data_IF_664805766778
#
_entry.id   IF_664805766778
#
_cell.length_a   1.000
_cell.length_b   1.000
_cell.length_c   1.000
_cell.angle_alpha   90.00
_cell.angle_beta   90.00
_cell.angle_gamma   90.00
#
_symmetry.space_group_name_H-M   'P 1'
#
loop_
_entity.id
_entity.type
_entity.pdbx_description
1 polymer ?
#
# COMPACT_ATOMS: atom_id res chain seq x y z
N UNK A 1 -10.68 -4.92 -8.12
CA UNK A 1 -9.54 -4.92 -7.76
C UNK A 1 -9.38 -5.62 -6.14
N UNK A 2 -8.34 -6.33 -6.13
CA UNK A 2 -8.22 -7.36 -4.97
C UNK A 2 -6.51 -6.42 -4.18
N UNK A 3 -7.10 -6.27 -2.92
CA UNK A 3 -6.35 -5.51 -1.75
C UNK A 3 -5.89 -6.02 -1.09
N UNK A 4 -4.41 -6.41 -0.65
CA UNK A 4 -4.15 -7.09 0.11
C UNK A 4 -3.09 -6.96 1.06
N UNK A 5 -2.77 -7.81 2.45
CA UNK A 5 -1.66 -7.13 2.86
C UNK A 5 -0.57 -8.09 3.26
N UNK A 6 0.56 -7.39 2.67
CA UNK A 6 1.87 -7.91 2.90
C UNK A 6 2.34 -8.49 3.71
N UNK A 7 2.13 -8.92 5.02
CA UNK A 7 2.33 -9.70 6.15
C UNK A 7 3.29 -8.98 7.25
N UNK A 8 3.24 -9.91 8.52
CA UNK A 8 3.58 -8.78 9.72
C UNK A 8 5.04 -9.44 10.32
N UNK A 9 5.86 -9.77 9.31
CA UNK A 9 6.60 -10.36 9.40
C UNK A 9 8.37 -9.42 9.14
N UNK A 10 8.20 -8.61 8.82
CA UNK A 10 9.63 -7.34 8.91
C UNK A 10 10.06 -7.79 7.71
N UNK A 11 9.69 -8.56 6.70
CA UNK A 11 10.36 -9.79 6.02
C UNK A 11 10.40 -8.91 4.52
N UNK A 12 11.69 -9.31 3.84
CA UNK A 12 11.74 -9.14 2.36
C UNK A 12 10.88 -10.06 1.84
N UNK A 13 9.51 -9.14 1.22
CA UNK A 13 8.85 -10.54 0.31
C UNK A 13 9.39 -10.32 -1.12
N UNK A 14 10.65 -10.13 -1.92
CA UNK A 14 11.71 -9.71 -3.12
C UNK A 14 12.28 -10.96 -2.82
N UNK A 15 12.88 -11.40 -1.32
CA UNK A 15 13.68 -12.60 -1.38
C UNK A 15 12.96 -13.86 -0.77
N UNK A 16 11.55 -13.69 0.12
CA UNK A 16 10.71 -14.82 0.57
C UNK A 16 9.41 -14.16 0.12
N UNK A 17 9.31 -15.76 -0.83
CA UNK A 17 7.54 -15.67 -1.15
C UNK A 17 6.60 -15.43 -0.20
N UNK A 18 6.04 -14.49 -0.41
CA UNK A 18 5.12 -14.58 0.72
C UNK A 18 3.09 -14.57 -0.26
N UNK A 19 2.55 -16.00 -0.39
CA UNK A 19 1.34 -16.04 -1.30
C UNK A 19 0.40 -15.75 -0.38
N UNK A 20 -0.97 -14.76 -1.30
CA UNK A 20 -0.55 -14.53 -2.50
C UNK A 20 0.33 -13.64 -2.86
N UNK A 21 1.36 -13.63 -3.51
CA UNK A 21 2.25 -12.62 -4.44
C UNK A 21 1.58 -11.96 -5.64
N UNK A 22 2.28 -10.81 -5.40
CA UNK A 22 1.73 -9.92 -6.67
C UNK A 22 2.30 -9.92 -7.94
N UNK A 23 2.55 -11.34 -8.36
CA UNK A 23 3.58 -11.16 -9.50
C UNK A 23 2.94 -12.92 -9.71
N UNK A 24 2.67 -12.78 -11.15
CA UNK A 24 2.74 -14.00 -12.02
C UNK A 24 3.63 -14.90 -11.87
N UNK A 25 3.27 -16.55 -12.50
CA UNK A 25 4.31 -17.46 -12.37
C UNK A 25 5.51 -17.54 -13.23
N UNK A 26 5.64 -15.97 -14.21
CA UNK A 26 6.57 -15.06 -15.45
C UNK A 26 7.38 -14.51 -14.33
N UNK A 27 6.84 -13.89 -13.37
CA UNK A 27 7.32 -12.61 -12.72
C UNK A 27 6.85 -11.46 -13.08
N UNK A 28 5.66 -11.65 -14.14
CA UNK A 28 5.07 -10.40 -14.63
C UNK A 28 3.99 -9.91 -13.08
N UNK A 29 3.95 -8.51 -12.90
CA UNK A 29 2.78 -8.11 -11.88
C UNK A 29 1.18 -8.55 -12.48
N UNK A 30 0.65 -8.73 -11.28
CA UNK A 30 -0.91 -9.04 -11.05
C UNK A 30 -1.60 -7.31 -11.05
N UNK A 31 -2.35 -7.33 -12.30
CA UNK A 31 -2.82 -5.91 -12.62
C UNK A 31 -3.83 -5.73 -11.69
N UNK A 32 -4.84 -6.57 -11.39
CA UNK A 32 -5.97 -6.54 -10.40
C UNK A 32 -5.80 -6.78 -8.80
N UNK A 33 -4.57 -6.98 -8.74
CA UNK A 33 -3.78 -7.28 -7.13
C UNK A 33 -3.32 -5.98 -7.01
N UNK A 34 -3.81 -5.49 -5.77
CA UNK A 34 -2.15 -4.21 -4.85
C UNK A 34 -1.93 -5.15 -3.90
N UNK A 35 -0.43 -5.00 -2.74
CA UNK A 35 0.01 -5.55 -1.91
C UNK A 35 0.18 -4.43 -1.00
N UNK A 36 -0.29 -4.48 -0.08
CA UNK A 36 -0.30 -3.24 1.27
C UNK A 36 0.72 -3.28 2.42
N UNK A 37 1.92 -2.58 2.26
CA UNK A 37 2.30 -1.95 3.50
C UNK A 37 1.70 -1.58 4.54
N UNK A 38 2.65 -1.25 6.08
CA UNK A 38 1.99 -0.77 7.02
C UNK A 38 3.13 0.60 7.17
N UNK A 39 2.54 1.58 7.37
CA UNK A 39 2.98 2.97 7.97
C UNK A 39 2.25 3.40 9.45
N UNK A 40 3.39 4.12 10.14
CA UNK A 40 2.92 4.43 11.68
C UNK A 40 2.34 6.58 10.98
N UNK A 41 2.34 6.63 11.60
CA UNK A 41 1.64 8.23 11.67
C UNK A 41 2.69 9.54 11.02
N UNK A 42 4.13 9.17 11.55
CA UNK A 42 5.02 10.02 10.86
C UNK A 42 5.05 8.88 9.63
N UNK A 43 4.51 8.75 8.53
CA UNK A 43 5.08 7.83 7.97
C UNK A 43 6.37 7.31 7.48
N UNK A 44 6.65 6.26 8.39
CA UNK A 44 7.57 5.56 8.60
C UNK A 44 7.32 3.82 8.27
N UNK A 45 8.05 3.16 7.84
CA UNK A 45 7.11 1.71 7.25
C UNK A 45 7.11 0.68 9.23
N UNK A 46 5.95 0.47 9.10
CA UNK A 46 6.15 -0.23 10.47
C UNK A 46 7.24 -1.56 10.65
N UNK A 47 7.36 -1.31 12.10
CA UNK A 47 8.60 -2.23 12.30
C UNK A 47 8.30 -3.76 11.85
N UNK A 48 6.90 -4.76 11.88
CA UNK A 48 6.56 -5.54 11.61
C UNK A 48 6.32 -5.65 9.83
N UNK A 49 5.48 -4.56 9.61
CA UNK A 49 5.39 -4.59 7.85
C UNK A 49 5.91 -5.29 6.99
N UNK A 50 5.80 -5.94 6.36
CA UNK A 50 6.58 -6.61 5.14
C UNK A 50 6.90 -5.77 4.09
N UNK A 51 7.86 -6.11 3.35
CA UNK A 51 8.34 -5.36 2.57
C UNK A 51 8.63 -5.26 1.31
N UNK A 52 9.30 -5.05 0.23
CA UNK A 52 9.82 -5.29 -1.26
C UNK A 52 9.73 -4.41 -2.01
N UNK A 53 10.56 -4.02 -3.08
CA UNK A 53 10.73 -3.19 -4.28
C UNK A 53 10.02 -3.49 -5.38
N UNK A 54 9.49 -4.77 -5.84
CA UNK A 54 8.84 -5.39 -6.08
C UNK A 54 7.55 -6.13 -5.91
N UNK A 55 7.53 -6.26 -4.94
CA UNK A 55 6.45 -7.36 -4.32
C UNK A 55 5.04 -6.45 -3.65
N UNK A 56 5.77 -5.48 -2.74
CA UNK A 56 4.85 -4.88 -1.95
C UNK A 56 4.50 -3.51 -3.17
N UNK A 57 3.27 -3.25 -3.30
CA UNK A 57 3.00 -2.26 -4.51
C UNK A 57 2.78 -0.67 -3.20
N UNK A 58 2.31 -0.33 -2.53
CA UNK A 58 2.39 1.59 -1.40
C UNK A 58 2.39 0.77 -0.17
N UNK A 59 2.79 1.85 0.41
CA UNK A 59 2.27 1.83 1.94
C UNK A 59 0.86 2.33 2.28
N UNK A 60 0.57 2.44 3.69
CA UNK A 60 -0.68 2.86 3.70
C UNK A 60 -0.63 3.24 5.49
N UNK A 61 -1.20 3.98 6.35
CA UNK A 61 -1.75 3.66 7.92
C UNK A 61 -2.23 2.49 7.95
N UNK A 62 -1.34 1.85 9.11
CA UNK A 62 -1.27 0.55 9.70
C UNK A 62 -0.61 0.47 10.90
N UNK A 63 -0.62 1.31 11.53
CA UNK A 63 0.27 1.32 12.92
C UNK A 63 -0.32 2.06 14.10
N UNK A 64 -0.84 1.31 15.18
CA UNK A 64 -1.39 1.65 15.84
C UNK A 64 -2.54 2.85 15.82
N UNK A 65 -3.28 2.39 14.80
CA UNK A 65 -4.65 2.49 14.11
C UNK A 65 -5.97 2.21 15.19
N UNK A 66 -6.21 3.25 15.93
CA UNK A 66 -8.07 3.18 16.57
C UNK A 66 -9.13 3.20 15.72
N UNK A 67 -9.90 1.92 15.64
CA UNK A 67 -11.17 1.51 15.02
C UNK A 67 -12.36 1.08 15.69
N UNK A 68 -13.37 0.60 15.39
CA UNK A 68 -14.49 -0.22 16.14
C UNK A 68 -13.66 -1.29 16.50
N UNK A 69 -13.82 -1.71 17.91
CA UNK A 69 -13.79 -3.02 18.33
C UNK A 69 -15.07 -3.73 19.24
N UNK A 70 -15.08 -4.97 19.53
CA UNK A 70 -16.24 -5.67 20.18
C UNK A 70 -16.85 -5.08 21.13
N UNK A 71 -18.08 -5.71 21.12
CA UNK A 71 -18.95 -4.81 22.63
C UNK A 71 -19.36 -3.35 22.29
N UNK A 72 -19.57 -2.70 21.08
CA UNK A 72 -19.52 -1.37 20.68
C UNK A 72 -18.35 -0.63 21.38
N UNK A 73 -17.53 -0.88 21.00
CA UNK A 73 -16.14 -0.42 21.99
C UNK A 73 -14.91 0.18 20.81
N UNK A 74 -13.91 0.56 21.13
CA UNK A 74 -12.91 1.09 20.27
C UNK A 74 -11.60 0.24 20.68
N UNK A 75 -11.08 -0.39 19.28
CA UNK A 75 -9.97 -0.78 19.63
C UNK A 75 -8.29 -0.53 18.93
N UNK A 76 -6.97 -0.45 19.13
CA UNK A 76 -6.14 -0.05 18.88
C UNK A 76 -5.13 -1.19 18.44
N UNK A 77 -5.18 -1.49 17.10
CA UNK A 77 -4.27 -2.41 16.46
C UNK A 77 -3.08 -2.33 15.33
N UNK A 78 -2.25 -2.88 15.10
CA UNK A 78 -1.29 -2.51 13.72
C UNK A 78 -1.27 -3.96 13.51
N UNK A 79 -0.92 -3.41 12.18
CA UNK A 79 -0.84 -4.16 10.83
C UNK A 79 -0.83 -4.22 9.89
N UNK A 80 -0.47 -4.71 8.51
CA UNK A 80 -0.94 -4.82 7.29
C UNK A 80 -2.28 -5.19 7.03
N UNK A 81 -2.88 -5.85 7.74
CA UNK A 81 -4.31 -6.06 7.81
C UNK A 81 -4.98 -4.87 8.38
N UNK A 82 -4.21 -4.03 9.07
CA UNK A 82 -5.14 -2.28 9.30
C UNK A 82 -4.42 -2.07 8.23
N UNK A 83 -3.71 -1.73 7.72
CA UNK A 83 -3.49 -0.91 6.54
C UNK A 83 -3.77 -0.94 5.34
N UNK A 84 -4.20 -2.48 4.79
CA UNK A 84 -5.23 -3.01 3.56
C UNK A 84 -6.59 -2.44 3.22
N UNK A 85 -7.49 -2.03 4.00
CA UNK A 85 -8.74 -1.88 4.41
C UNK A 85 -8.87 -0.21 4.19
N UNK A 86 -7.74 0.51 4.31
CA UNK A 86 -7.81 2.06 3.88
C UNK A 86 -7.67 2.49 2.53
N UNK A 87 -6.59 1.45 1.84
CA UNK A 87 -6.43 1.24 0.34
C UNK A 87 -7.70 0.50 -0.36
N UNK A 88 -8.56 -0.10 0.46
CA UNK A 88 -9.66 -1.04 -0.04
C UNK A 88 -11.02 0.13 -0.25
N UNK A 89 -11.26 1.34 1.26
CA UNK A 89 -11.90 2.16 1.01
C UNK A 89 -11.70 3.36 -0.07
N UNK A 90 -10.48 3.69 -0.40
CA UNK A 90 -10.06 5.05 -1.27
C UNK A 90 -10.25 4.13 -2.65
N UNK A 91 -10.49 3.10 -2.83
CA UNK A 91 -10.57 2.16 -3.66
C UNK A 91 -12.00 1.95 -4.49
N UNK A 92 -12.41 1.55 -3.59
CA UNK A 92 -14.46 1.83 -3.48
C UNK A 92 -14.85 2.98 -3.85
N UNK A 93 -14.38 4.45 -3.52
CA UNK A 93 -14.51 5.25 -3.66
C UNK A 93 -14.40 5.90 -5.38
N UNK A 94 -12.99 5.18 -5.82
CA UNK A 94 -12.70 5.18 -7.55
C UNK A 94 -13.71 4.61 -7.99
N UNK A 95 -13.94 3.20 -7.20
CA UNK A 95 -14.84 2.69 -8.22
C UNK A 95 -16.34 3.17 -8.38
N UNK A 96 -16.83 3.84 -7.39
CA UNK A 96 -17.87 4.24 -7.27
C UNK A 96 -18.59 5.90 -8.27
N UNK A 97 -17.66 6.46 -8.10
CA UNK A 97 -17.43 7.59 -8.73
C UNK A 97 -17.05 7.67 -10.27
N UNK A 98 -16.12 6.87 -10.34
CA UNK A 98 -15.54 6.50 -11.77
C UNK A 98 -15.49 4.86 -12.19
N UNK A 99 -17.18 4.66 -12.54
CA UNK A 99 -17.25 3.42 -12.43
C UNK A 99 -16.44 2.51 -13.94
N UNK A 100 -16.35 3.29 -14.94
CA UNK A 100 -15.68 2.87 -16.04
C UNK A 100 -14.01 2.88 -16.07
N UNK A 101 -13.47 3.07 -14.46
CA UNK A 101 -11.98 2.52 -14.81
C UNK A 101 -11.84 1.18 -14.35
N UNK A 102 -10.75 0.47 -15.35
CA UNK A 102 -10.92 -1.30 -15.53
C UNK A 102 -10.32 -1.07 -13.50
N UNK A 103 -10.17 -2.65 -12.81
CA UNK A 103 -9.19 -2.54 -11.84
C UNK A 103 -7.65 -2.25 -11.94
N UNK A 104 -7.16 -2.65 -13.18
CA UNK A 104 -5.93 -2.29 -13.26
C UNK A 104 -5.61 -1.28 -13.41
N UNK A 105 -6.41 -0.26 -13.54
CA UNK A 105 -6.52 1.28 -13.75
C UNK A 105 -6.31 1.82 -12.36
N UNK A 106 -7.36 1.63 -11.38
CA UNK A 106 -7.17 1.61 -10.88
C UNK A 106 -6.02 1.50 -9.54
N UNK A 107 -5.65 0.54 -9.78
CA UNK A 107 -4.29 0.04 -9.31
C UNK A 107 -3.21 0.83 -9.33
N UNK A 108 -3.01 1.44 -10.87
CA UNK A 108 -2.17 2.61 -11.09
C UNK A 108 -2.18 3.70 -10.87
N UNK A 109 -3.27 4.22 -10.78
CA UNK A 109 -4.01 5.60 -10.02
C UNK A 109 -3.27 5.56 -8.55
N UNK A 110 -3.61 4.54 -8.11
CA UNK A 110 -3.16 4.33 -6.06
C UNK A 110 -1.89 4.71 -6.26
N UNK A 111 -0.78 3.45 -6.88
CA UNK A 111 0.24 3.35 -7.23
C UNK A 111 1.26 5.20 -7.48
N UNK A 112 0.33 5.40 -8.67
CA UNK A 112 1.00 6.73 -9.35
C UNK A 112 0.68 8.33 -8.47
N UNK A 113 -0.01 8.22 -7.30
CA UNK A 113 -0.74 9.36 -6.46
C UNK A 113 -0.45 9.37 -5.37
N UNK A 114 0.67 8.48 -4.92
CA UNK A 114 0.94 8.67 -3.43
C UNK A 114 1.66 9.20 -3.08
N UNK A 115 1.79 10.14 -2.17
CA UNK A 115 2.73 11.10 -1.14
C UNK A 115 4.00 10.66 -1.25
N UNK A 116 5.02 10.91 -1.94
CA UNK A 116 6.56 10.41 -2.43
C UNK A 116 6.85 10.86 -1.17
N UNK A 117 7.50 9.61 -0.90
CA UNK A 117 8.61 9.45 0.36
C UNK A 117 10.30 9.18 0.14
N UNK A 118 10.13 9.33 -1.20
CA UNK A 118 11.66 8.90 -1.54
C UNK A 118 13.03 9.84 -0.98
N UNK A 119 12.59 10.79 -0.64
CA UNK A 119 13.91 11.90 0.22
C UNK A 119 13.81 11.02 1.88
N UNK A 120 13.38 10.26 2.20
CA UNK A 120 13.40 9.94 3.65
C UNK A 120 14.11 8.13 3.73
N UNK A 121 15.08 8.55 4.70
CA UNK A 121 15.75 7.83 4.74
C UNK A 121 14.53 6.83 6.25
N UNK A 122 14.84 5.67 5.90
CA UNK A 122 13.81 5.02 7.22
C UNK A 122 14.30 3.79 7.49
N UNK A 123 13.90 3.20 9.16
CA UNK A 123 14.53 2.07 9.12
C UNK A 123 13.69 0.93 8.20
N UNK A 124 14.39 0.07 8.18
CA UNK A 124 13.69 -1.29 7.03
C UNK A 124 13.19 -2.48 8.02
N UNK A 125 12.04 -3.02 7.73
CA UNK A 125 11.32 -3.61 8.87
C UNK A 125 11.37 -4.73 9.04
N UNK A 126 11.77 -5.26 10.38
CA UNK A 126 12.28 -6.17 10.80
C UNK A 126 14.11 -6.40 10.85
N UNK A 127 14.36 -5.30 10.64
CA UNK A 127 15.86 -5.49 10.98
C UNK A 127 16.44 -4.21 12.30
N UNK A 128 16.28 -4.81 13.28
CA UNK A 128 17.04 -4.30 14.62
C UNK A 128 18.47 -3.53 15.07
N UNK A 129 19.29 -3.95 14.26
CA UNK A 129 20.54 -3.25 13.97
C UNK A 129 20.38 -1.94 13.81
N UNK A 130 21.54 -1.36 14.30
CA UNK A 130 21.67 -0.10 13.95
C UNK A 130 22.21 0.39 13.04
N UNK A 131 21.69 1.30 11.86
CA UNK A 131 22.38 1.19 10.45
C UNK A 131 21.61 0.33 9.51
N UNK A 132 20.55 -0.36 9.78
CA UNK A 132 19.61 -1.03 8.47
C UNK A 132 18.66 0.26 8.34
N UNK A 133 18.95 0.94 7.58
CA UNK A 133 18.09 2.18 6.62
C UNK A 133 17.86 2.11 5.41
N UNK A 134 16.97 2.32 4.74
CA UNK A 134 16.82 2.19 3.08
C UNK A 134 15.87 3.79 2.60
N UNK A 135 16.03 3.84 1.54
CA UNK A 135 15.27 5.27 0.92
C UNK A 135 13.52 4.21 0.58
N UNK A 136 12.42 4.70 0.72
CA UNK A 136 11.38 4.19 0.59
C UNK A 136 11.00 3.46 -0.94
N UNK A 137 11.65 3.68 -2.22
CA UNK A 137 11.31 3.11 -3.46
C UNK A 137 12.23 1.86 -3.33
N UNK A 138 13.11 1.61 -2.27
CA UNK A 138 13.61 0.56 -2.09
C UNK A 138 12.59 -0.48 -1.24
N UNK A 139 11.61 -0.13 -1.14
CA UNK A 139 10.75 -0.96 0.21
C UNK A 139 9.61 -1.32 -0.92
N UNK A 140 9.22 -0.56 -1.81
CA UNK A 140 7.57 -0.50 -2.36
C UNK A 140 8.27 0.12 -3.39
N UNK A 141 6.94 -0.46 -4.49
CA UNK A 141 7.11 -0.27 -6.29
C UNK A 141 6.80 1.39 -6.10
N UNK A 142 5.72 1.91 -5.27
CA UNK A 142 5.56 3.86 -5.71
C UNK A 142 5.98 4.20 -5.00
N UNK A 143 7.54 3.60 -3.86
CA UNK A 143 8.11 4.98 -2.90
C UNK A 143 7.46 5.75 -2.31
N UNK A 144 6.22 5.43 -1.82
CA UNK A 144 5.63 6.16 -1.10
C UNK A 144 4.60 5.33 0.15
N UNK A 145 3.58 6.68 -0.20
CA UNK A 145 2.30 6.44 1.15
C UNK A 145 0.94 6.82 0.34
N UNK A 146 -0.06 6.03 0.18
CA UNK A 146 -1.17 6.23 0.23
C UNK A 146 -1.92 7.76 -0.37
N UNK A 147 -2.27 8.57 -1.40
CA UNK A 147 -2.91 9.47 -0.70
C UNK A 147 -4.32 10.22 -1.30
N UNK A 148 -5.43 9.67 -0.67
CA UNK A 148 -6.82 9.45 -1.19
C UNK A 148 -7.01 10.92 -2.06
N UNK A 149 -6.60 12.18 -2.18
CA UNK A 149 -7.00 13.06 -2.19
C UNK A 149 -6.07 13.37 -3.90
N UNK A 150 -5.10 12.88 -3.74
CA UNK A 150 -4.11 12.66 -5.17
C UNK A 150 -5.16 11.69 -6.21
N UNK A 151 -5.10 10.52 -5.64
CA UNK A 151 -6.15 9.59 -6.37
C UNK A 151 -7.22 9.75 -6.42
N UNK A 152 -7.74 10.63 -5.81
CA UNK A 152 -9.10 10.80 -6.46
C UNK A 152 -8.97 12.03 -7.71
N UNK A 153 -8.12 12.91 -7.99
CA UNK A 153 -7.47 14.05 -8.66
C UNK A 153 -7.25 13.45 -9.97
N UNK A 154 -6.40 12.31 -9.66
CA UNK A 154 -6.06 11.76 -11.30
C UNK A 154 -7.02 11.04 -11.56
N UNK A 155 -7.96 9.68 -11.22
CA UNK A 155 -9.26 9.49 -11.45
C UNK A 155 -9.75 10.69 -12.14
N UNK A 156 -10.51 11.48 -11.85
CA UNK A 156 -10.95 12.73 -12.47
C UNK A 156 -10.39 13.30 -13.61
N UNK A 157 -8.99 13.43 -13.83
CA UNK A 157 -8.02 13.73 -15.05
C UNK A 157 -8.04 12.78 -16.20
N UNK A 158 -7.93 11.40 -15.70
CA UNK A 158 -8.05 10.23 -16.73
C UNK A 158 -9.58 9.59 -17.11
N UNK A 159 -10.50 10.31 -16.64
CA UNK A 159 -11.89 10.05 -16.80
C UNK A 159 -12.54 11.16 -17.85
N UNK A 160 -11.60 12.11 -17.51
CA UNK A 160 -12.23 13.29 -18.34
C UNK A 160 -11.40 13.25 -19.77
N UNK A 161 -10.22 12.80 -20.15
CA UNK A 161 -9.96 12.53 -21.36
C UNK A 161 -10.21 11.11 -22.09
N UNK A 162 -11.04 10.60 -21.27
CA UNK A 162 -11.81 9.33 -21.94
C UNK A 162 -13.04 9.47 -22.93
N UNK A 163 -13.52 10.76 -22.49
CA UNK A 163 -14.91 11.29 -22.97
C UNK A 163 -14.87 12.53 -24.22
N UNK A 164 -13.23 13.16 -24.58
CA UNK A 164 -12.89 13.62 -25.66
C UNK A 164 -12.84 12.43 -26.61
#
# INVERSE_FOLDING_TARGET
LLVMASGNNGTDCDKKIYYPQGLDKTGKRIDNLIRIGASDINGNPGSISNYGKNSVDIFAPGMDITSLGENNGYTTSSGTSIAAPVVAGIAAIIRDYFPKLSAGQVKEILIKSVTPMNYKRVKIPGLNKKGNVATYDSLCVSGGIVNALNTVKMAQQLSSKKNK
#
